data_IF_674517917008
#
_entry.id   IF_674517917008
#
_cell.length_a   1.000
_cell.length_b   1.000
_cell.length_c   1.000
_cell.angle_alpha   90.00
_cell.angle_beta   90.00
_cell.angle_gamma   90.00
#
_symmetry.space_group_name_H-M   'P 1'
#
loop_
_entity.id
_entity.type
_entity.pdbx_description
1 polymer ?
#
# COMPACT_ATOMS: atom_id res chain seq x y z
N UNK A 1 4.42 51.35 7.09
CA UNK A 1 4.63 50.15 6.57
C UNK A 1 4.47 48.69 7.36
N UNK A 2 3.19 48.03 7.10
CA UNK A 2 3.04 46.86 7.18
C UNK A 2 4.32 45.99 6.48
N UNK A 3 4.92 45.35 7.83
CA UNK A 3 5.67 44.24 7.10
C UNK A 3 4.78 43.11 6.44
N UNK A 4 4.91 42.40 5.24
CA UNK A 4 4.85 41.51 4.74
C UNK A 4 4.88 40.27 5.32
N UNK A 5 3.98 39.55 6.33
CA UNK A 5 4.25 38.07 7.01
C UNK A 5 4.50 36.97 6.09
N UNK A 6 5.42 36.80 5.03
CA UNK A 6 5.37 35.78 4.40
C UNK A 6 5.19 34.64 5.30
N UNK A 7 4.33 33.85 5.39
CA UNK A 7 3.74 32.65 5.49
C UNK A 7 4.35 31.73 4.52
N UNK A 8 5.26 31.24 5.05
CA UNK A 8 5.60 29.98 4.24
C UNK A 8 4.42 28.85 3.89
N UNK A 9 4.27 29.18 2.73
CA UNK A 9 3.08 28.29 2.27
C UNK A 9 4.30 27.02 2.06
N UNK A 10 3.40 26.18 3.05
CA UNK A 10 4.23 24.48 2.62
C UNK A 10 4.05 24.10 1.37
N UNK A 11 5.61 24.28 0.92
CA UNK A 11 5.66 23.76 -0.61
C UNK A 11 4.69 22.94 -1.39
N UNK A 12 3.55 22.73 -1.92
CA UNK A 12 2.64 21.63 -2.17
C UNK A 12 3.60 21.15 -3.18
N UNK A 13 4.23 19.94 -2.43
CA UNK A 13 4.93 18.33 -3.25
C UNK A 13 4.27 18.47 -4.42
N UNK A 14 4.37 18.33 -5.64
CA UNK A 14 4.10 18.41 -7.12
C UNK A 14 3.86 16.70 -7.72
N UNK A 15 4.62 15.93 -6.29
CA UNK A 15 4.49 14.60 -6.43
C UNK A 15 3.92 14.00 -5.62
N UNK A 16 2.84 14.80 -5.11
CA UNK A 16 1.72 14.32 -3.83
C UNK A 16 0.50 13.90 -4.48
N UNK A 17 -0.04 13.36 -4.03
CA UNK A 17 -1.62 13.55 -4.04
C UNK A 17 -2.28 14.64 -3.46
N UNK A 18 -2.96 15.17 -4.35
CA UNK A 18 -4.26 16.71 -4.46
C UNK A 18 -5.42 16.12 -3.59
N UNK A 19 -5.74 14.53 -3.93
CA UNK A 19 -6.93 14.43 -3.53
C UNK A 19 -6.74 13.16 -2.61
N UNK A 20 -7.59 13.05 -1.31
CA UNK A 20 -7.33 11.98 -0.50
C UNK A 20 -7.66 10.27 -1.21
N UNK A 21 -7.58 9.23 -1.15
CA UNK A 21 -7.86 8.05 -1.52
C UNK A 21 -9.06 7.94 -1.29
N UNK A 22 -9.56 6.65 -2.13
CA UNK A 22 -10.67 6.09 -1.93
C UNK A 22 -11.40 6.07 -0.63
N UNK A 23 -12.71 6.42 -0.50
CA UNK A 23 -13.30 5.97 0.81
C UNK A 23 -13.81 4.28 0.78
N UNK A 24 -12.86 3.35 1.70
CA UNK A 24 -13.30 2.02 2.07
C UNK A 24 -14.67 1.91 2.47
N UNK A 25 -15.10 0.98 1.72
CA UNK A 25 -17.15 0.79 2.15
C UNK A 25 -17.33 -0.88 2.07
N UNK A 26 -16.40 -1.87 2.87
CA UNK A 26 -16.48 -3.10 3.49
C UNK A 26 -16.80 -2.92 4.67
N UNK A 27 -17.69 -3.45 5.20
CA UNK A 27 -17.87 -4.00 7.02
C UNK A 27 -16.62 -3.85 7.70
N UNK A 28 -16.76 -3.13 9.18
CA UNK A 28 -15.56 -3.48 9.74
C UNK A 28 -15.46 -5.04 10.21
N UNK A 29 -16.67 -5.97 10.11
CA UNK A 29 -16.90 -7.04 10.70
C UNK A 29 -15.97 -8.28 10.11
N UNK A 30 -15.57 -7.65 8.15
CA UNK A 30 -15.26 -8.58 7.26
C UNK A 30 -13.94 -8.16 6.75
N UNK A 31 -13.39 -7.42 7.50
CA UNK A 31 -12.14 -6.49 7.49
C UNK A 31 -11.15 -7.03 8.20
N UNK A 32 -9.53 -7.58 7.91
CA UNK A 32 -8.77 -7.00 8.83
C UNK A 32 -7.43 -6.35 8.42
N UNK A 33 -7.30 -4.81 8.88
CA UNK A 33 -6.90 -3.91 8.28
C UNK A 33 -5.64 -4.00 8.82
N UNK A 34 -4.47 -3.53 7.48
CA UNK A 34 -3.08 -3.39 7.80
C UNK A 34 -2.77 -1.65 8.06
N UNK A 35 -2.98 -1.45 7.28
CA UNK A 35 -2.66 0.58 7.24
C UNK A 35 -4.02 1.05 6.76
N UNK A 36 -5.12 1.79 7.17
CA UNK A 36 -6.43 2.35 6.89
C UNK A 36 -6.66 3.55 8.15
N UNK A 37 -6.73 4.47 8.17
CA UNK A 37 -7.67 5.49 8.70
C UNK A 37 -9.08 4.84 9.47
N UNK A 38 -9.62 4.43 8.13
CA UNK A 38 -10.95 4.17 8.04
C UNK A 38 -11.55 2.34 9.05
N UNK A 39 -10.26 1.69 9.82
CA UNK A 39 -10.51 0.52 10.17
C UNK A 39 -9.30 0.28 11.27
N UNK A 40 -9.85 -0.19 12.28
CA UNK A 40 -8.85 -0.16 13.11
C UNK A 40 -7.46 -1.47 13.06
N UNK A 41 -6.17 -0.88 12.81
CA UNK A 41 -5.39 -1.85 12.03
C UNK A 41 -4.79 -2.62 13.21
N UNK A 42 -4.82 -4.21 12.75
CA UNK A 42 -4.47 -4.86 13.62
C UNK A 42 -2.96 -5.69 13.67
N UNK A 43 -2.26 -4.39 13.11
CA UNK A 43 -0.63 -4.55 12.87
C UNK A 43 -0.34 -2.96 13.34
N UNK A 44 1.28 -2.94 13.52
CA UNK A 44 2.21 -2.23 13.65
C UNK A 44 2.90 -2.27 12.07
N UNK A 45 3.41 -0.92 11.23
CA UNK A 45 4.50 -1.39 10.62
C UNK A 45 5.97 -0.99 10.69
N UNK A 46 6.74 -1.37 11.25
CA UNK A 46 8.38 -1.69 10.89
C UNK A 46 8.58 -1.42 9.49
N UNK A 47 9.06 0.67 9.33
CA UNK A 47 9.62 0.77 8.03
C UNK A 47 11.19 0.69 7.89
N UNK A 48 11.96 1.18 7.03
CA UNK A 48 12.56 1.54 6.90
C UNK A 48 14.02 0.10 7.94
N UNK A 49 13.60 -1.04 7.50
CA UNK A 49 14.18 -1.96 8.27
C UNK A 49 15.76 -2.54 7.46
N UNK A 50 16.40 -2.68 8.30
CA UNK A 50 17.74 -2.73 7.96
C UNK A 50 17.72 -4.01 6.64
N UNK A 51 18.83 -3.91 5.62
CA UNK A 51 18.68 -4.43 4.97
C UNK A 51 17.81 -4.42 3.53
N UNK A 52 16.87 -3.70 3.88
CA UNK A 52 15.55 -3.30 2.55
C UNK A 52 16.96 -1.96 1.89
N UNK A 53 17.33 -2.31 0.52
CA UNK A 53 18.08 -0.80 -0.12
C UNK A 53 17.12 0.20 -0.83
N UNK A 54 16.58 -0.02 -0.17
CA UNK A 54 15.62 1.21 -1.33
C UNK A 54 15.26 2.22 0.03
N UNK A 55 14.47 2.95 -1.04
CA UNK A 55 13.69 3.82 -0.67
C UNK A 55 13.07 4.27 0.81
N UNK A 56 13.39 6.11 1.31
CA UNK A 56 12.87 6.34 2.17
C UNK A 56 11.33 6.19 2.62
N UNK A 57 10.75 4.96 3.77
CA UNK A 57 9.58 4.90 3.73
C UNK A 57 9.13 5.83 4.80
N UNK A 58 7.61 6.27 4.73
CA UNK A 58 7.57 7.10 5.94
C UNK A 58 6.02 7.40 5.60
N UNK A 59 5.59 7.30 7.22
CA UNK A 59 3.64 7.66 7.02
C UNK A 59 3.87 9.02 6.87
N UNK A 60 3.04 9.34 6.15
CA UNK A 60 2.81 11.18 5.94
C UNK A 60 1.52 11.25 5.76
N UNK A 61 1.01 13.04 6.42
CA UNK A 61 -0.40 12.97 6.65
C UNK A 61 -0.15 14.43 5.84
N UNK A 62 -0.97 14.13 4.38
CA UNK A 62 -0.90 15.08 3.10
C UNK A 62 -2.35 15.78 3.38
N UNK A 63 -3.60 15.12 3.75
CA UNK A 63 -4.73 15.64 4.30
C UNK A 63 -4.88 15.75 6.00
N UNK A 64 -5.70 16.77 6.08
CA UNK A 64 -6.41 16.10 7.62
C UNK A 64 -6.79 15.03 8.10
N UNK A 65 -5.95 14.18 8.95
CA UNK A 65 -7.47 13.06 9.45
C UNK A 65 -6.73 11.85 8.60
N UNK A 66 -6.00 11.90 7.22
CA UNK A 66 -5.67 10.85 6.41
C UNK A 66 -4.38 10.61 6.14
N UNK A 67 -3.53 9.27 6.66
CA UNK A 67 -2.68 8.86 6.52
C UNK A 67 -2.38 8.07 5.49
N UNK A 68 -0.95 8.53 4.93
CA UNK A 68 -0.60 7.63 3.51
C UNK A 68 0.40 6.88 3.82
N UNK A 69 0.99 6.01 3.41
CA UNK A 69 2.36 4.71 3.47
C UNK A 69 3.41 6.24 2.08
N UNK A 70 4.35 6.97 2.67
CA UNK A 70 5.00 7.12 1.42
C UNK A 70 6.38 6.27 1.31
N UNK A 71 6.28 5.77 -0.14
CA UNK A 71 7.48 5.35 -0.83
C UNK A 71 8.58 6.67 -1.69
N UNK A 72 9.60 7.05 -0.94
CA UNK A 72 10.94 7.41 -2.02
C UNK A 72 11.55 6.04 -2.83
N UNK A 73 12.13 6.72 -3.85
CA UNK A 73 13.07 5.86 -5.22
C UNK A 73 12.46 4.66 -5.13
N UNK A 74 11.87 4.01 -4.97
CA UNK A 74 10.98 2.48 -4.60
C UNK A 74 11.42 1.84 -5.75
N UNK A 75 13.10 1.08 -5.65
CA UNK A 75 13.62 -0.11 -6.73
C UNK A 75 12.55 -1.18 -5.74
N UNK A 76 12.86 -1.81 -4.82
CA UNK A 76 12.18 -1.99 -3.38
C UNK A 76 12.49 -1.96 -2.26
N UNK A 77 10.96 -2.45 -1.83
CA UNK A 77 11.32 -2.04 0.05
C UNK A 77 10.82 -3.16 0.68
N UNK A 78 10.98 -3.69 2.23
CA UNK A 78 10.32 -4.50 3.00
C UNK A 78 9.67 -3.33 3.95
N UNK A 79 7.99 -4.12 4.34
CA UNK A 79 7.71 -3.55 5.53
C UNK A 79 7.19 -4.69 5.80
N UNK A 80 7.48 -5.15 7.14
CA UNK A 80 7.56 -5.96 8.78
C UNK A 80 6.29 -5.39 9.38
N UNK A 81 5.75 -6.71 9.65
CA UNK A 81 4.54 -6.22 10.28
C UNK A 81 4.82 -6.99 11.81
N UNK A 82 4.53 -6.00 12.52
CA UNK A 82 4.54 -6.90 14.47
C UNK A 82 3.25 -5.87 14.97
N UNK A 83 2.03 -6.98 15.71
CA UNK A 83 2.37 -8.27 15.44
C UNK A 83 2.47 -9.09 14.12
N UNK A 84 2.81 -10.06 14.22
CA UNK A 84 2.53 -10.52 12.41
C UNK A 84 1.37 -11.30 12.51
N UNK A 85 0.98 -10.70 10.79
CA UNK A 85 -0.55 -11.22 10.34
C UNK A 85 -0.81 -12.12 10.56
N UNK A 86 -2.57 -12.92 10.90
CA UNK A 86 -2.25 -13.96 10.66
C UNK A 86 -4.01 -13.50 9.19
N UNK A 87 -3.91 -13.91 8.47
CA UNK A 87 -4.72 -13.39 7.06
C UNK A 87 -5.71 -14.62 6.57
N UNK A 88 -5.39 -16.10 7.17
CA UNK A 88 -6.34 -17.42 6.65
C UNK A 88 -7.64 -16.83 6.81
N UNK A 89 -8.18 -17.28 5.83
CA UNK A 89 -9.87 -17.36 5.75
C UNK A 89 -10.35 -15.91 5.28
N UNK A 90 -9.49 -15.16 4.61
CA UNK A 90 -9.50 -13.87 4.08
C UNK A 90 -9.37 -14.01 2.33
N UNK A 91 -10.39 -13.61 1.81
CA UNK A 91 -10.88 -13.64 0.41
C UNK A 91 -10.08 -12.61 -0.69
N UNK A 92 -9.92 -11.64 -0.40
CA UNK A 92 -8.97 -10.82 -1.42
C UNK A 92 -8.20 -9.61 -0.30
N UNK A 93 -7.08 -9.13 -0.86
CA UNK A 93 -6.24 -8.43 -0.41
C UNK A 93 -6.63 -6.83 -1.42
N UNK A 94 -7.14 -5.47 -0.59
CA UNK A 94 -7.46 -4.67 -0.96
C UNK A 94 -6.32 -3.51 -0.75
N UNK A 95 -5.77 -2.67 -1.89
CA UNK A 95 -5.39 -1.16 -1.46
C UNK A 95 -5.39 -0.36 -2.47
N UNK A 96 -4.96 0.69 -2.33
CA UNK A 96 -5.20 2.09 -2.87
C UNK A 96 -3.49 2.67 -3.00
N UNK A 97 -3.62 2.91 -4.44
CA UNK A 97 -2.04 3.43 -4.19
C UNK A 97 -2.13 4.44 -5.44
N UNK A 98 -1.53 5.25 -5.38
CA UNK A 98 -1.10 6.59 -6.16
C UNK A 98 0.37 6.59 -6.83
N UNK A 99 0.34 7.47 -7.86
CA UNK A 99 1.49 7.76 -8.64
C UNK A 99 1.19 8.70 -9.50
N UNK A 100 2.28 9.55 -10.00
CA UNK A 100 2.21 10.86 -10.33
C UNK A 100 2.06 10.42 -11.65
N UNK A 101 2.43 8.86 -12.54
CA UNK A 101 2.18 8.57 -13.67
C UNK A 101 2.10 7.33 -13.94
N UNK A 102 2.16 6.74 -15.04
CA UNK A 102 1.92 5.33 -15.23
C UNK A 102 3.21 4.64 -14.69
N UNK A 103 3.02 3.68 -14.03
CA UNK A 103 4.21 2.68 -13.27
C UNK A 103 3.56 1.29 -13.22
N UNK A 104 4.56 0.60 -13.02
CA UNK A 104 4.72 -1.10 -12.76
C UNK A 104 5.11 -1.72 -11.42
N UNK A 105 4.35 -2.04 -10.71
CA UNK A 105 4.88 -2.72 -9.47
C UNK A 105 3.87 -4.01 -9.21
N UNK A 106 5.27 -4.91 -8.43
CA UNK A 106 4.68 -5.87 -8.09
C UNK A 106 4.81 -5.56 -6.25
N UNK A 107 4.04 -6.49 -5.58
CA UNK A 107 3.39 -6.68 -4.11
C UNK A 107 3.52 -8.44 -3.76
N UNK A 108 4.43 -8.38 -2.89
CA UNK A 108 4.64 -9.82 -2.07
C UNK A 108 4.18 -9.58 -0.88
N UNK A 109 3.80 -10.88 -0.29
CA UNK A 109 3.24 -11.32 1.07
C UNK A 109 4.14 -12.61 1.90
N UNK A 110 4.55 -12.65 2.62
CA UNK A 110 5.30 -13.85 3.25
C UNK A 110 5.78 -13.49 4.62
N UNK A 111 6.72 -14.78 4.84
CA UNK A 111 7.54 -14.81 5.89
C UNK A 111 8.95 -15.45 5.40
N UNK A 112 10.24 -15.12 6.17
CA UNK A 112 11.39 -15.60 5.37
C UNK A 112 11.76 -17.13 5.24
N UNK A 113 10.07 -17.97 5.31
CA UNK A 113 10.18 -19.49 4.58
C UNK A 113 9.87 -19.52 3.16
N UNK A 114 8.50 -18.75 3.70
CA UNK A 114 7.90 -19.13 2.61
C UNK A 114 7.06 -17.66 1.97
N UNK A 115 6.49 -17.08 0.86
CA UNK A 115 6.61 -15.95 0.33
C UNK A 115 6.07 -16.28 -1.24
N UNK A 116 5.25 -15.62 -1.59
CA UNK A 116 4.68 -15.14 -2.60
C UNK A 116 4.35 -13.20 -3.54
N UNK A 117 4.07 -13.32 -4.71
CA UNK A 117 4.26 -12.38 -4.89
C UNK A 117 3.50 -12.26 -6.22
N UNK A 118 2.46 -11.24 -6.50
CA UNK A 118 1.76 -10.85 -7.84
C UNK A 118 2.70 -10.58 -8.90
N UNK A 119 2.02 -11.03 -10.00
CA UNK A 119 2.05 -10.37 -11.33
C UNK A 119 2.40 -8.68 -11.18
N UNK A 120 3.17 -8.61 -12.58
CA UNK A 120 3.28 -6.76 -12.18
C UNK A 120 1.66 -6.15 -12.58
N UNK A 121 1.94 -5.05 -11.71
CA UNK A 121 -0.10 -4.44 -11.53
C UNK A 121 0.62 -3.74 -11.95
N UNK A 122 -0.28 -2.52 -12.54
CA UNK A 122 0.02 -1.38 -13.79
C UNK A 122 -0.72 -0.21 -12.73
N UNK A 123 -0.45 0.79 -12.50
CA UNK A 123 -0.83 2.08 -11.98
C UNK A 123 -1.00 3.29 -12.86
N UNK A 124 -2.25 3.70 -12.66
CA UNK A 124 -2.07 4.73 -13.57
C UNK A 124 -1.93 6.22 -12.91
N UNK A 125 -1.75 6.83 -13.49
CA UNK A 125 -1.86 8.32 -12.79
C UNK A 125 -2.86 8.59 -12.37
N UNK A 126 -2.58 9.07 -10.98
CA UNK A 126 -3.58 9.44 -9.75
C UNK A 126 -3.50 8.06 -8.55
N UNK A 127 -4.93 8.03 -8.40
CA UNK A 127 -5.13 6.86 -7.54
C UNK A 127 -5.81 5.54 -8.14
N UNK A 128 -5.19 4.38 -7.87
CA UNK A 128 -5.58 2.86 -8.81
C UNK A 128 -6.03 2.24 -7.36
N UNK A 129 -7.15 1.77 -7.45
CA UNK A 129 -7.01 0.55 -6.47
C UNK A 129 -7.51 -0.64 -6.62
N UNK A 130 -6.38 -2.30 -6.06
CA UNK A 130 -6.66 -3.01 -6.07
C UNK A 130 -7.30 -4.21 -5.65
N UNK A 131 -8.10 -4.82 -5.87
CA UNK A 131 -8.45 -5.87 -5.08
C UNK A 131 -8.07 -7.35 -6.03
N UNK A 132 -6.65 -7.89 -4.91
CA UNK A 132 -6.35 -9.19 -4.90
C UNK A 132 -6.78 -10.24 -4.68
N UNK A 133 -7.21 -11.22 -4.96
CA UNK A 133 -7.65 -12.36 -4.79
C UNK A 133 -6.06 -12.97 -3.56
N UNK A 134 -6.73 -13.59 -2.99
CA UNK A 134 -5.65 -14.01 -1.61
C UNK A 134 -5.10 -15.65 -1.87
N UNK A 135 -6.21 -15.99 -2.96
CA UNK A 135 -5.23 -17.44 -3.98
C UNK A 135 -3.78 -17.20 -4.46
N UNK A 136 -3.66 -16.49 -4.77
CA UNK A 136 -2.36 -15.24 -5.59
C UNK A 136 -1.59 -15.40 -4.55
N UNK A 137 -1.75 -15.47 -2.99
CA UNK A 137 -0.59 -15.24 -1.89
C UNK A 137 -0.54 -17.17 -1.23
N UNK A 138 -1.44 -18.05 -2.13
CA UNK A 138 -1.40 -19.25 -1.33
C UNK A 138 -0.01 -19.75 -1.42
N UNK A 139 1.39 -19.82 -2.14
CA UNK A 139 2.22 -20.64 -1.46
C UNK A 139 3.66 -19.70 -0.19
N UNK A 140 2.33 -18.99 0.05
CA UNK A 140 3.00 -18.26 1.53
C UNK A 140 2.23 -18.82 2.67
N UNK A 141 2.74 -18.76 3.61
CA UNK A 141 1.83 -19.23 4.82
C UNK A 141 1.23 -18.14 5.44
N UNK A 142 -0.19 -17.98 4.60
CA UNK A 142 -1.41 -16.58 5.64
C UNK A 142 -1.26 -16.90 6.99
N UNK A 143 -1.07 -17.77 7.69
CA UNK A 143 -1.13 -17.80 9.10
C UNK A 143 -0.04 -17.29 9.98
N UNK A 144 0.92 -16.81 9.26
CA UNK A 144 2.05 -15.98 9.98
C UNK A 144 2.84 -15.13 8.64
N UNK A 145 2.19 -13.78 8.42
CA UNK A 145 2.87 -13.05 7.46
C UNK A 145 3.82 -11.96 7.71
N UNK A 146 4.64 -12.01 7.84
CA UNK A 146 6.21 -11.28 8.41
C UNK A 146 5.94 -9.62 7.91
N UNK A 147 6.05 -9.88 6.54
CA UNK A 147 6.80 -9.18 5.57
C UNK A 147 5.89 -8.76 4.40
N UNK A 148 5.40 -7.59 3.95
CA UNK A 148 5.28 -7.17 2.37
C UNK A 148 6.50 -7.21 1.73
N UNK A 149 6.41 -6.91 0.31
CA UNK A 149 7.19 -6.74 -0.35
C UNK A 149 6.86 -5.72 -1.43
N UNK A 150 7.56 -4.67 -1.55
CA UNK A 150 7.10 -3.72 -2.85
C UNK A 150 8.27 -3.46 -3.90
N UNK A 151 8.12 -3.59 -5.13
CA UNK A 151 9.14 -3.37 -6.28
C UNK A 151 9.03 -3.26 -7.17
N UNK A 152 9.71 -2.34 -7.65
CA UNK A 152 9.70 -1.44 -9.38
C UNK A 152 9.79 -2.96 -10.45
N UNK A 153 8.29 -2.96 -11.11
CA UNK A 153 8.80 -4.44 -11.97
C UNK A 153 9.44 -3.80 -13.20
N UNK A 154 9.94 -3.23 -13.33
CA UNK A 154 10.52 -2.41 -14.76
C UNK A 154 12.02 -2.20 -14.69
N UNK A 155 12.45 -2.98 -13.10
CA UNK A 155 14.37 -2.51 -12.51
C UNK A 155 14.59 -0.68 -13.03
N UNK A 156 13.56 0.27 -12.42
CA UNK A 156 13.89 1.54 -12.75
C UNK A 156 12.94 2.13 -11.20
N UNK A 157 13.87 2.72 -10.61
CA UNK A 157 13.12 3.14 -9.15
C UNK A 157 12.16 4.38 -9.73
N UNK A 158 11.15 3.98 -8.65
CA UNK A 158 9.73 4.92 -8.83
C UNK A 158 10.15 5.97 -8.33
N UNK A 159 10.32 7.38 -8.60
CA UNK A 159 10.43 8.73 -7.46
C UNK A 159 9.76 8.60 -6.56
N UNK A 160 8.52 8.78 -6.63
CA UNK A 160 7.76 8.24 -5.74
C UNK A 160 6.04 7.55 -5.83
N UNK A 161 5.61 6.98 -4.63
CA UNK A 161 4.26 6.25 -4.89
C UNK A 161 3.67 6.54 -3.10
N UNK A 162 2.24 6.55 -3.14
CA UNK A 162 1.45 6.61 -2.00
C UNK A 162 0.27 5.49 -1.37
N UNK A 163 0.67 4.88 -0.90
CA UNK A 163 -0.30 4.06 -0.31
C UNK A 163 -1.44 3.93 0.40
N UNK A 164 -2.61 3.86 0.74
CA UNK A 164 -3.61 3.81 1.42
C UNK A 164 -4.25 2.75 1.73
N UNK A 165 -5.23 2.34 2.83
CA UNK A 165 -6.53 1.41 2.80
C UNK A 165 -5.93 0.06 2.54
N UNK A 166 -4.89 -0.38 2.80
CA UNK A 166 -4.70 -1.63 2.90
C UNK A 166 -5.00 -2.91 4.06
N UNK A 167 -5.88 -3.59 3.17
CA UNK A 167 -6.83 -4.58 4.61
C UNK A 167 -6.96 -5.38 3.33
N UNK A 168 -7.39 -6.63 4.21
CA UNK A 168 -7.77 -7.98 3.77
C UNK A 168 -9.04 -7.95 4.06
N UNK A 169 -10.23 -8.65 3.40
CA UNK A 169 -11.54 -8.36 3.79
C UNK A 169 -12.20 -10.06 3.34
N UNK A 170 -13.15 -10.55 3.72
CA UNK A 170 -14.64 -11.59 3.43
C UNK A 170 -15.65 -11.05 2.05
N UNK A 171 -15.93 -11.84 1.37
CA UNK A 171 -16.80 -11.40 0.24
C UNK A 171 -16.29 -10.92 -0.69
N UNK A 172 -17.35 -10.63 -1.55
CA UNK A 172 -16.87 -10.11 -2.83
C UNK A 172 -16.70 -8.70 -2.92
N UNK A 173 -15.95 -8.14 -4.05
CA UNK A 173 -15.22 -6.75 -4.32
C UNK A 173 -15.97 -5.98 -4.69
N UNK A 174 -16.10 -4.98 -3.36
CA UNK A 174 -17.10 -3.63 -3.62
C UNK A 174 -16.92 -2.64 -4.14
N UNK A 175 -17.81 -2.06 -5.43
CA UNK A 175 -17.58 -0.69 -6.34
C UNK A 175 -16.68 -0.84 -7.62
N UNK A 176 -15.60 -0.27 -8.19
CA UNK A 176 -15.04 -0.60 -9.67
C UNK A 176 -13.54 -1.07 -9.33
N UNK A 177 -12.89 -1.46 -8.37
CA UNK A 177 -11.91 -1.78 -8.80
C UNK A 177 -11.17 -2.84 -9.87
N UNK A 178 -9.37 -2.49 -10.01
CA UNK A 178 -8.72 -3.04 -10.99
C UNK A 178 -8.42 -4.56 -10.05
N UNK A 179 -9.41 -4.97 -10.52
CA UNK A 179 -9.38 -7.08 -10.37
C UNK A 179 -8.58 -7.64 -10.73
N UNK A 180 -7.38 -7.88 -9.88
CA UNK A 180 -6.02 -8.73 -10.21
C UNK A 180 -6.84 -10.15 -11.37
N UNK A 181 -6.87 -10.31 -12.40
CA UNK A 181 -7.05 -11.76 -12.93
C UNK A 181 -5.56 -12.63 -12.93
N UNK A 182 -5.61 -13.62 -12.07
CA UNK A 182 -4.47 -14.84 -12.36
C UNK A 182 -4.57 -14.99 -14.19
N UNK A 183 -3.56 -14.86 -14.57
CA UNK A 183 -3.17 -15.60 -15.75
C UNK A 183 -3.52 -17.07 -15.69
N UNK A 184 -4.15 -17.86 -16.46
CA UNK A 184 -4.50 -19.16 -16.64
C UNK A 184 -3.13 -19.85 -16.84
#
# INVERSE_FOLDING_TARGET
>A
AYGDLGGDNPSVDPNAPTVAAPTPKHKDTDVKSIFSDAYDNITNLILNNPGSPAAEMAVVTPFEGDNMLRFNSLNWALVKFDPTLNLDGMDYLHFDVWAESTRTIKLGLGNWSSQANTDALTLNAGWTSFDIPMSVFKSADLTNIIVSKIFSSNGFAITRLYFDNIYTYKGDPVGTPIIYIEPA
#
